data_IF_442683993774
#
_entry.id   IF_442683993774
#
_cell.length_a   1.000
_cell.length_b   1.000
_cell.length_c   1.000
_cell.angle_alpha   90.00
_cell.angle_beta   90.00
_cell.angle_gamma   90.00
#
_symmetry.space_group_name_H-M   'P 1'
#
loop_
_entity.id
_entity.type
_entity.pdbx_description
1 polymer ?
#
# COMPACT_ATOMS: atom_id res chain seq x y z
N UNK A 1 19.25 -15.51 14.46
CA UNK A 1 18.09 -14.73 15.00
C UNK A 1 18.29 -13.39 13.47
N UNK A 2 17.04 -13.27 13.03
CA UNK A 2 16.73 -11.86 11.82
C UNK A 2 16.40 -11.06 12.43
N UNK A 3 16.96 -10.01 12.63
CA UNK A 3 17.41 -8.89 13.14
C UNK A 3 15.99 -8.07 12.28
N UNK A 4 14.70 -7.85 12.52
CA UNK A 4 13.71 -7.37 11.25
C UNK A 4 14.31 -6.00 11.42
N UNK A 5 14.52 -4.82 11.08
CA UNK A 5 15.16 -3.93 10.33
C UNK A 5 13.48 -2.74 10.34
N UNK A 6 14.27 -1.75 11.16
CA UNK A 6 13.47 -0.74 10.53
C UNK A 6 11.86 -0.55 10.76
N UNK A 7 11.27 0.33 11.24
CA UNK A 7 10.01 0.57 11.83
C UNK A 7 9.00 1.24 10.10
N UNK A 8 8.64 0.35 9.25
CA UNK A 8 8.18 0.60 8.13
C UNK A 8 6.51 1.62 8.63
N UNK A 9 6.93 2.62 8.17
CA UNK A 9 5.47 3.83 7.96
C UNK A 9 4.75 3.76 6.95
N UNK A 10 3.07 4.28 7.04
CA UNK A 10 2.60 4.05 6.58
C UNK A 10 1.85 5.11 5.98
N UNK A 11 1.40 5.59 4.80
CA UNK A 11 1.15 7.22 4.07
C UNK A 11 -0.16 7.12 3.46
N UNK A 12 -1.00 7.39 3.69
CA UNK A 12 -1.90 7.86 2.47
C UNK A 12 -1.44 8.42 0.82
N UNK A 13 -1.76 7.60 -0.13
CA UNK A 13 -1.06 8.42 -1.12
C UNK A 13 -1.77 7.54 -2.06
N UNK A 14 -2.50 9.27 -2.82
CA UNK A 14 -3.04 9.02 -3.91
C UNK A 14 -2.69 7.73 -5.07
N UNK A 15 -3.48 6.52 -5.49
CA UNK A 15 -3.52 5.69 -6.18
C UNK A 15 -2.61 6.26 -7.72
N UNK A 16 -3.27 7.66 -8.26
CA UNK A 16 -2.20 8.14 -9.21
C UNK A 16 -0.80 8.47 -9.13
N UNK A 17 0.07 8.57 -7.90
CA UNK A 17 0.80 8.63 -7.35
C UNK A 17 2.03 8.08 -7.28
N UNK A 18 1.42 6.62 -7.26
CA UNK A 18 2.09 5.19 -7.15
C UNK A 18 3.04 4.72 -8.72
N UNK A 19 4.12 4.60 -8.31
CA UNK A 19 5.05 4.39 -9.29
C UNK A 19 5.13 2.47 -9.08
N UNK A 20 5.80 1.71 -10.16
CA UNK A 20 6.55 0.44 -9.99
C UNK A 20 7.56 0.27 -9.37
N UNK A 21 7.32 -0.68 -7.94
CA UNK A 21 8.02 -1.34 -7.07
C UNK A 21 7.42 -1.06 -6.05
N UNK A 22 6.92 0.54 -5.71
CA UNK A 22 6.06 0.45 -4.42
C UNK A 22 5.34 -0.49 -3.98
N UNK A 23 5.74 -0.48 -2.47
CA UNK A 23 4.98 -1.26 -1.71
C UNK A 23 3.30 -0.60 -0.82
N UNK A 24 2.33 -1.16 -0.93
CA UNK A 24 0.86 -0.85 -0.27
C UNK A 24 0.67 -2.06 0.27
N UNK A 25 -0.06 -1.76 1.44
CA UNK A 25 -1.10 -2.34 2.08
C UNK A 25 -2.41 -1.99 2.45
N UNK A 26 -3.17 -2.58 1.79
CA UNK A 26 -5.20 -2.71 1.76
C UNK A 26 -5.19 -3.33 2.97
N UNK A 27 -5.95 -2.93 4.25
CA UNK A 27 -6.24 -3.20 5.26
C UNK A 27 -7.59 -3.89 4.98
N UNK A 28 -7.25 -5.33 6.34
CA UNK A 28 -8.89 -5.70 5.37
C UNK A 28 -10.16 -5.57 5.85
N UNK A 29 -11.31 -6.21 5.43
CA UNK A 29 -13.10 -5.88 5.68
C UNK A 29 -12.63 -5.63 7.29
N UNK A 30 -13.61 -4.64 7.38
CA UNK A 30 -13.14 -3.35 9.20
C UNK A 30 -11.92 -3.34 9.22
N UNK A 31 -10.90 -2.65 9.18
CA UNK A 31 -9.99 -2.03 9.32
C UNK A 31 -9.87 -0.64 9.52
N UNK A 32 -10.29 -0.08 10.83
CA UNK A 32 -10.07 1.48 10.80
C UNK A 32 -8.91 1.92 11.43
N UNK A 33 -8.51 2.80 10.57
CA UNK A 33 -7.11 3.44 11.19
C UNK A 33 -7.12 5.26 11.85
N UNK A 34 -6.39 5.73 12.30
CA UNK A 34 -6.12 7.18 12.48
C UNK A 34 -4.82 7.41 11.60
N UNK A 35 -4.94 8.76 11.51
CA UNK A 35 -4.13 9.30 10.65
C UNK A 35 -3.50 10.95 11.27
N UNK A 36 -2.27 10.54 11.72
CA UNK A 36 -1.51 12.04 11.96
C UNK A 36 -1.63 13.50 11.35
N UNK A 37 -1.39 14.44 11.46
CA UNK A 37 -1.75 15.31 11.09
C UNK A 37 -0.55 15.59 9.85
N UNK A 38 0.09 14.61 9.26
CA UNK A 38 0.77 14.75 8.21
C UNK A 38 0.64 13.44 7.36
N UNK A 39 -0.35 12.68 8.18
CA UNK A 39 -1.21 11.91 6.78
C UNK A 39 -0.80 10.02 7.19
N UNK A 40 0.31 10.41 7.95
CA UNK A 40 0.62 8.80 8.54
C UNK A 40 -0.66 8.30 9.38
N UNK A 41 -0.63 7.01 8.90
CA UNK A 41 -1.20 6.13 9.58
C UNK A 41 -1.15 5.18 10.69
N UNK A 42 -1.51 4.71 11.35
CA UNK A 42 -1.65 4.25 12.55
C UNK A 42 -1.45 3.03 12.78
N UNK A 43 -1.88 2.15 11.57
CA UNK A 43 -1.82 1.12 11.20
C UNK A 43 -0.48 0.68 10.74
N UNK A 44 -0.23 -1.27 11.15
CA UNK A 44 0.83 -1.44 11.16
C UNK A 44 0.43 -2.15 9.63
N UNK A 45 1.56 -2.24 8.50
CA UNK A 45 2.24 -2.83 8.04
C UNK A 45 2.01 -4.26 7.70
N UNK A 46 2.44 -5.24 8.71
CA UNK A 46 2.48 -6.37 8.74
C UNK A 46 0.91 -6.68 8.77
N UNK A 47 -0.23 -6.05 9.23
CA UNK A 47 -1.69 -6.66 9.87
C UNK A 47 -2.52 -6.62 8.79
N UNK A 48 -2.26 -5.93 7.11
CA UNK A 48 -2.74 -5.81 5.87
C UNK A 48 -2.02 -6.72 4.85
N UNK A 49 -3.13 -7.08 3.72
CA UNK A 49 -2.34 -7.84 2.67
C UNK A 49 -1.95 -6.65 1.90
N UNK A 50 -0.83 -7.39 1.44
CA UNK A 50 0.54 -6.65 1.09
C UNK A 50 0.50 -6.95 -0.23
N UNK A 51 0.63 -5.43 -1.11
CA UNK A 51 0.82 -5.64 -2.68
C UNK A 51 2.32 -4.78 -2.99
N UNK A 52 2.89 -5.41 -4.55
CA UNK A 52 3.60 -4.17 -4.82
C UNK A 52 3.38 -4.19 -6.32
N UNK A 53 3.39 -2.64 -6.74
CA UNK A 53 2.63 -1.96 -7.83
C UNK A 53 3.90 -2.77 -9.01
N UNK A 54 2.91 -3.16 -10.28
CA UNK A 54 3.37 -3.33 -11.08
C UNK A 54 3.34 -2.80 -12.06
N UNK A 55 2.11 -1.92 -12.32
CA UNK A 55 2.00 -1.18 -13.48
C UNK A 55 0.48 0.07 -12.95
N UNK A 56 1.33 1.17 -13.13
CA UNK A 56 -0.16 2.60 -13.02
C UNK A 56 -0.07 3.16 -14.44
N UNK A 57 -1.30 3.43 -15.25
CA UNK A 57 -1.80 3.83 -16.44
C UNK A 57 -2.66 3.69 -16.68
N UNK A 58 -3.01 5.08 -17.74
CA UNK A 58 -4.40 4.93 -17.54
C UNK A 58 -5.51 4.84 -17.14
N UNK A 59 -5.31 5.06 -15.91
CA UNK A 59 -6.30 4.72 -14.93
C UNK A 59 -7.29 3.40 -14.40
N UNK A 60 -5.60 2.68 -14.83
CA UNK A 60 -5.74 0.80 -14.38
C UNK A 60 -4.38 0.72 -13.81
N UNK A 61 -4.89 -0.12 -12.98
CA UNK A 61 -3.19 -0.31 -11.75
C UNK A 61 -3.16 -1.76 -11.66
N UNK A 62 -2.00 -2.23 -11.52
CA UNK A 62 -2.06 -3.61 -11.58
C UNK A 62 -0.96 -3.62 -10.58
N UNK A 63 -1.04 -5.01 -9.52
CA UNK A 63 -0.33 -4.82 -8.27
C UNK A 63 -0.05 -6.62 -8.27
N UNK A 64 0.85 -6.88 -7.70
CA UNK A 64 1.22 -8.21 -7.55
C UNK A 64 1.48 -8.50 -5.69
N UNK A 65 0.34 -9.55 -5.68
CA UNK A 65 0.09 -9.66 -4.22
C UNK A 65 1.47 -10.28 -3.62
N UNK A 66 2.14 -10.27 -2.37
CA UNK A 66 3.21 -10.69 -1.75
C UNK A 66 3.41 -11.77 -1.06
N UNK A 67 1.99 -12.40 -0.90
CA UNK A 67 1.55 -13.33 0.10
C UNK A 67 1.58 -14.46 -0.91
N UNK A 68 0.82 -14.62 -1.94
CA UNK A 68 0.77 -15.48 -2.71
C UNK A 68 1.37 -15.48 -4.30
N UNK A 69 2.21 -14.11 -4.62
CA UNK A 69 2.73 -13.59 -6.01
C UNK A 69 1.18 -13.34 -6.91
N UNK A 70 -0.13 -13.67 -6.66
CA UNK A 70 -1.02 -13.13 -7.66
C UNK A 70 -0.75 -11.45 -8.27
N UNK A 71 -1.35 -11.73 -9.41
CA UNK A 71 -1.31 -10.38 -10.72
C UNK A 71 -2.69 -9.63 -9.64
N UNK A 72 -3.02 -9.23 -9.52
CA UNK A 72 -4.27 -8.11 -9.40
C UNK A 72 -4.70 -6.87 -10.56
N UNK A 73 -5.08 -6.94 -11.49
CA UNK A 73 -5.51 -5.28 -12.47
C UNK A 73 -6.53 -4.84 -12.32
N UNK A 74 -7.20 -3.72 -12.10
CA UNK A 74 -8.21 -3.44 -11.59
C UNK A 74 -7.95 -1.60 -12.06
N UNK A 75 -9.25 -1.09 -12.37
CA UNK A 75 -9.64 0.57 -13.15
C UNK A 75 -9.76 1.07 -11.63
N UNK A 76 -9.25 2.15 -11.11
CA UNK A 76 -8.93 2.88 -10.29
C UNK A 76 -10.16 4.06 -10.32
N UNK A 77 -11.13 4.04 -9.12
CA UNK A 77 -11.82 5.85 -9.18
C UNK A 77 -10.57 6.99 -9.34
N UNK A 78 -10.91 8.09 -9.68
CA UNK A 78 -10.19 9.06 -9.83
C UNK A 78 -10.21 9.55 -8.22
N UNK A 79 -9.31 10.10 -7.56
CA UNK A 79 -9.10 10.37 -6.14
C UNK A 79 -9.34 8.95 -5.15
N UNK A 80 -9.03 7.55 -5.56
CA UNK A 80 -8.60 6.58 -4.79
C UNK A 80 -7.08 6.68 -4.00
N UNK A 81 -7.11 6.46 -2.77
CA UNK A 81 -6.13 6.26 -2.26
C UNK A 81 -5.25 5.04 -1.44
N UNK A 82 -4.40 4.87 -1.06
CA UNK A 82 -3.71 3.34 -0.78
C UNK A 82 -2.65 3.71 0.17
N UNK A 83 -2.38 3.27 1.33
CA UNK A 83 -1.63 2.85 2.02
C UNK A 83 0.07 2.90 1.74
N UNK A 84 0.41 3.83 1.00
CA UNK A 84 2.12 3.58 0.64
C UNK A 84 3.04 2.88 1.80
N UNK A 85 4.20 1.67 1.65
CA UNK A 85 4.87 1.58 2.68
C UNK A 85 6.41 2.40 2.66
N UNK A 86 6.71 3.09 3.79
CA UNK A 86 7.81 4.02 3.46
C UNK A 86 8.73 3.17 4.70
N UNK A 87 10.16 2.94 4.26
CA UNK A 87 11.45 2.62 5.16
C UNK A 87 11.87 3.40 5.41
N UNK A 88 11.94 3.32 6.78
CA UNK A 88 12.43 4.87 7.40
C UNK A 88 14.09 4.23 7.74
#
# INVERSE_FOLDING_TARGET
MKRYNTQERLRQTPAAKLEHGDHVVVPGFLATYAEDAEGWASYRADSGTRYEIQSNANGILSAKRLDNGAIITQAIPGGATLLKVFET
#
